data_IF_838162543476
#
_entry.id   IF_838162543476
#
_cell.length_a   1.000
_cell.length_b   1.000
_cell.length_c   1.000
_cell.angle_alpha   90.00
_cell.angle_beta   90.00
_cell.angle_gamma   90.00
#
_symmetry.space_group_name_H-M   'P 1'
#
loop_
_entity.id
_entity.type
_entity.pdbx_description
1 polymer ?
#
# COMPACT_ATOMS: atom_id res chain seq x y z
N UNK A 1 15.79 -25.29 4.23
CA UNK A 1 16.23 -24.35 5.36
C UNK A 1 15.22 -23.22 5.34
N UNK A 2 13.65 -23.06 6.38
CA UNK A 2 13.10 -22.59 6.17
C UNK A 2 13.59 -21.54 7.19
N UNK A 3 13.66 -20.40 6.47
CA UNK A 3 13.40 -19.18 7.32
C UNK A 3 12.62 -18.82 8.81
N UNK A 4 12.70 -19.27 9.58
CA UNK A 4 11.36 -19.13 10.71
C UNK A 4 10.86 -17.97 10.99
N UNK A 5 9.62 -17.40 10.73
CA UNK A 5 9.11 -15.90 10.84
C UNK A 5 9.59 -15.80 12.46
N UNK A 6 9.85 -14.62 12.91
CA UNK A 6 10.27 -14.71 13.89
C UNK A 6 9.85 -14.38 14.95
N UNK A 7 9.10 -15.48 16.02
CA UNK A 7 7.91 -15.44 16.66
C UNK A 7 7.55 -13.97 17.89
N UNK A 8 8.94 -13.09 17.80
CA UNK A 8 8.81 -11.46 18.29
C UNK A 8 8.29 -10.61 17.16
N UNK A 9 8.06 -10.68 16.17
CA UNK A 9 7.48 -9.65 15.15
C UNK A 9 5.86 -9.63 15.07
N UNK A 10 5.50 -8.70 15.22
CA UNK A 10 3.82 -8.15 15.51
C UNK A 10 3.53 -7.19 13.97
N UNK A 11 2.69 -8.01 13.42
CA UNK A 11 2.25 -6.99 12.17
C UNK A 11 0.69 -7.40 11.84
N UNK A 12 -0.33 -6.10 11.72
CA UNK A 12 -1.74 -6.12 11.96
C UNK A 12 -2.80 -5.48 11.28
N UNK A 13 -3.55 -6.21 10.47
CA UNK A 13 -4.06 -5.42 9.46
C UNK A 13 -5.10 -4.91 9.71
N UNK A 14 -5.82 -4.01 10.05
CA UNK A 14 -7.40 -3.11 10.42
C UNK A 14 -7.47 -2.70 9.29
N UNK A 15 -9.05 -3.33 9.03
CA UNK A 15 -10.26 -3.03 8.41
C UNK A 15 -10.64 -1.76 8.89
N UNK A 16 -11.01 -0.62 7.58
CA UNK A 16 -11.93 0.44 8.03
C UNK A 16 -13.36 0.61 8.63
N UNK A 17 -13.73 1.05 9.04
CA UNK A 17 -15.13 0.99 9.49
C UNK A 17 -16.33 1.41 8.32
N UNK A 18 -17.12 0.64 8.13
CA UNK A 18 -17.81 0.66 6.95
C UNK A 18 -18.12 1.78 6.07
N UNK A 19 -18.31 2.94 7.37
CA UNK A 19 -18.23 4.07 6.72
C UNK A 19 -17.34 4.78 6.08
N UNK A 20 -16.13 4.67 6.50
CA UNK A 20 -14.37 4.68 6.03
C UNK A 20 -14.10 4.06 5.01
N UNK A 21 -14.77 2.82 4.06
CA UNK A 21 -14.82 1.70 3.13
C UNK A 21 -14.18 2.50 1.99
N UNK A 22 -14.75 3.38 1.82
CA UNK A 22 -14.29 4.52 0.46
C UNK A 22 -13.34 5.56 0.52
N UNK A 23 -12.69 5.52 1.81
CA UNK A 23 -11.68 6.46 1.99
C UNK A 23 -10.59 5.55 2.58
N UNK A 24 -10.16 4.79 3.63
CA UNK A 24 -9.13 3.94 3.56
C UNK A 24 -9.63 2.55 3.18
N UNK A 25 -8.18 2.29 2.49
CA UNK A 25 -8.29 0.46 2.65
C UNK A 25 -7.73 -0.35 3.41
N UNK A 26 -7.30 -0.06 4.48
CA UNK A 26 -6.49 -0.68 5.77
C UNK A 26 -5.74 -0.23 6.51
N UNK A 27 -5.23 -0.18 7.77
CA UNK A 27 -4.63 0.51 8.95
C UNK A 27 -3.46 -0.67 8.44
N UNK A 28 -2.58 -0.75 8.97
CA UNK A 28 -1.31 -1.72 9.05
C UNK A 28 -0.43 -0.91 10.30
N UNK A 29 -0.35 -1.96 11.52
CA UNK A 29 0.84 -1.92 12.23
C UNK A 29 1.66 -2.89 12.33
N UNK A 30 2.95 -2.68 12.92
CA UNK A 30 3.91 -3.34 12.81
C UNK A 30 4.91 -3.13 13.70
N UNK A 31 5.77 -3.94 14.74
CA UNK A 31 6.70 -3.60 15.53
C UNK A 31 7.44 -4.66 15.33
N UNK A 32 9.04 -4.24 15.49
CA UNK A 32 9.90 -5.59 15.37
C UNK A 32 10.76 -5.43 16.48
N UNK A 33 10.18 -4.37 17.72
CA UNK A 33 10.66 -4.29 18.76
C UNK A 33 10.96 -5.79 19.96
N UNK A 34 11.84 -5.76 20.33
CA UNK A 34 12.17 -7.15 20.94
C UNK A 34 12.49 -8.72 20.16
N UNK A 35 12.35 -8.31 18.79
CA UNK A 35 12.62 -9.39 17.56
C UNK A 35 14.22 -9.29 17.39
N UNK A 36 14.77 -10.53 17.23
CA UNK A 36 16.05 -10.69 17.03
C UNK A 36 16.14 -10.91 15.24
N UNK A 37 15.81 -9.85 14.56
CA UNK A 37 15.86 -10.06 12.77
C UNK A 37 17.39 -10.30 12.29
N UNK A 38 17.98 -10.83 11.95
CA UNK A 38 19.10 -10.86 11.02
C UNK A 38 18.72 -10.00 9.73
N UNK A 39 20.22 -9.63 8.85
CA UNK A 39 19.70 -8.46 7.71
C UNK A 39 18.98 -8.99 6.70
N UNK A 40 18.69 -10.16 6.04
CA UNK A 40 17.86 -10.54 5.16
C UNK A 40 16.17 -9.63 5.85
N UNK A 41 15.90 -10.51 7.22
CA UNK A 41 14.56 -10.14 7.50
C UNK A 41 14.16 -8.52 7.76
N UNK A 42 15.26 -7.87 7.93
CA UNK A 42 14.74 -5.96 7.85
C UNK A 42 14.59 -5.53 6.31
N UNK A 43 14.39 -6.04 5.53
CA UNK A 43 14.28 -5.95 4.34
C UNK A 43 12.51 -6.06 4.15
N UNK A 44 11.98 -4.82 3.65
CA UNK A 44 10.48 -4.60 3.53
C UNK A 44 9.89 -4.93 1.71
N UNK A 45 9.23 -5.68 1.45
CA UNK A 45 9.12 -5.32 0.05
C UNK A 45 7.68 -4.86 0.00
N UNK A 46 7.55 -4.04 -0.69
CA UNK A 46 6.10 -3.65 -0.70
C UNK A 46 5.86 -3.24 -2.33
N UNK A 47 4.52 -3.56 -2.73
CA UNK A 47 3.59 -4.12 -4.51
C UNK A 47 3.73 -2.86 -5.02
N UNK A 48 3.98 -2.45 -6.25
CA UNK A 48 3.60 -0.93 -7.09
C UNK A 48 1.96 -0.78 -6.53
N UNK A 49 1.33 -0.04 -6.19
CA UNK A 49 0.15 0.52 -5.53
C UNK A 49 -0.50 1.64 -6.00
N UNK A 50 -2.04 1.81 -6.12
CA UNK A 50 -2.49 2.72 -6.42
C UNK A 50 -2.68 3.98 -5.48
N UNK A 51 -2.35 2.92 -3.78
CA UNK A 51 -2.89 3.83 -2.92
C UNK A 51 -2.03 4.95 -2.38
N UNK A 52 -2.19 6.09 -1.47
CA UNK A 52 -1.42 6.97 -0.93
C UNK A 52 -0.83 6.02 0.82
N UNK A 53 0.04 6.33 0.90
CA UNK A 53 0.52 6.09 2.73
C UNK A 53 0.83 7.44 3.36
N UNK A 54 -0.18 7.27 4.71
CA UNK A 54 0.60 8.10 5.77
C UNK A 54 1.08 6.94 6.47
N UNK A 55 2.37 7.13 6.89
CA UNK A 55 3.39 6.52 8.11
C UNK A 55 3.83 7.49 8.90
N UNK A 56 3.63 6.97 10.65
CA UNK A 56 3.72 7.09 11.24
C UNK A 56 5.02 6.14 12.23
N UNK A 57 5.85 6.56 12.88
CA UNK A 57 6.74 5.70 13.30
C UNK A 57 6.82 6.30 15.46
N UNK A 58 6.61 5.36 16.06
CA UNK A 58 7.04 5.43 17.19
C UNK A 58 8.65 5.45 17.65
N UNK A 59 9.17 4.15 17.17
CA UNK A 59 10.34 3.55 17.03
C UNK A 59 11.14 3.47 15.80
N UNK A 60 12.36 3.75 15.64
CA UNK A 60 13.10 3.12 14.69
C UNK A 60 12.89 4.18 13.50
N UNK A 61 13.32 4.10 12.22
CA UNK A 61 13.25 4.28 10.80
C UNK A 61 13.49 3.26 9.71
N UNK A 62 13.15 3.92 8.57
CA UNK A 62 13.12 3.41 7.44
C UNK A 62 14.45 3.80 6.65
N UNK A 63 14.76 3.19 5.71
CA UNK A 63 15.89 4.15 4.74
C UNK A 63 15.18 3.05 3.12
N UNK A 64 15.28 3.69 2.03
CA UNK A 64 14.83 3.51 0.76
C UNK A 64 15.79 2.77 -0.12
N UNK A 65 15.60 1.50 -0.74
CA UNK A 65 16.59 1.29 -1.66
C UNK A 65 16.76 2.07 -2.86
N UNK A 66 17.33 2.22 -3.40
CA UNK A 66 17.16 2.72 -5.09
C UNK A 66 16.32 2.15 -6.25
N UNK A 67 15.81 2.27 -6.72
CA UNK A 67 15.29 1.01 -7.71
C UNK A 67 15.48 0.36 -8.78
N UNK A 68 16.71 0.63 -8.90
CA UNK A 68 17.52 -0.20 -9.92
C UNK A 68 18.65 -1.25 -9.25
N UNK A 69 18.35 -1.14 -7.72
CA UNK A 69 19.34 -1.77 -6.86
C UNK A 69 18.82 -3.53 -7.04
N UNK A 70 19.84 -3.88 -7.32
CA UNK A 70 19.58 -5.97 -7.17
C UNK A 70 19.65 -6.25 -6.04
N UNK A 71 19.00 -5.95 -4.99
CA UNK A 71 18.93 -6.14 -3.71
C UNK A 71 17.45 -7.04 -3.63
N UNK A 72 17.13 -7.26 -4.13
CA UNK A 72 15.67 -8.40 -4.41
C UNK A 72 16.10 -9.43 -4.69
N UNK A 73 17.82 -9.82 -4.51
CA UNK A 73 18.37 -11.05 -4.62
C UNK A 73 18.79 -10.92 -3.14
N UNK A 74 18.76 -12.02 -2.88
CA UNK A 74 19.39 -12.99 -1.07
C UNK A 74 20.39 -11.70 -0.64
N UNK A 75 20.72 -10.74 -0.26
CA UNK A 75 21.90 -10.34 -0.01
C UNK A 75 22.13 -10.96 1.52
N UNK A 76 22.98 -11.28 2.07
CA UNK A 76 23.05 -11.45 3.74
C UNK A 76 23.71 -10.53 4.19
N UNK A 77 23.77 -9.06 3.68
CA UNK A 77 24.51 -8.06 3.94
C UNK A 77 23.70 -7.18 3.88
N UNK A 78 23.88 -6.05 4.74
CA UNK A 78 23.13 -4.25 5.02
C UNK A 78 23.26 -3.79 3.47
N UNK A 79 22.51 -3.32 3.50
CA UNK A 79 22.86 -2.84 1.71
C UNK A 79 23.07 -1.30 1.83
N UNK A 80 24.27 -1.51 0.81
CA UNK A 80 25.20 -0.32 0.83
C UNK A 80 24.92 1.47 0.13
N UNK A 81 23.37 1.16 -0.35
CA UNK A 81 23.05 2.18 -1.26
C UNK A 81 21.91 2.40 -0.46
N UNK A 82 21.94 3.28 0.17
CA UNK A 82 20.46 3.76 0.98
C UNK A 82 19.95 5.31 0.96
N UNK A 83 18.61 5.69 0.55
CA UNK A 83 18.53 7.18 1.20
C UNK A 83 18.60 7.29 2.43
N UNK A 84 18.60 8.56 2.67
CA UNK A 84 18.53 9.13 4.06
C UNK A 84 17.52 8.52 4.72
N UNK A 85 17.69 8.65 6.06
CA UNK A 85 16.51 8.13 7.33
C UNK A 85 14.80 8.46 6.44
N UNK A 86 14.12 8.30 6.34
CA UNK A 86 12.73 8.87 6.10
C UNK A 86 12.53 9.36 7.26
N UNK A 87 11.54 10.05 7.49
CA UNK A 87 11.04 11.21 8.42
C UNK A 87 10.15 10.38 9.28
N UNK A 88 9.63 11.00 10.28
CA UNK A 88 9.48 10.14 11.40
C UNK A 88 7.32 10.25 11.31
N UNK A 89 6.80 11.74 10.16
CA UNK A 89 6.23 11.32 9.65
C UNK A 89 6.05 11.25 8.15
N UNK A 90 5.62 10.48 7.55
CA UNK A 90 5.88 10.29 5.68
C UNK A 90 4.47 10.36 5.10
N UNK A 91 4.15 11.10 4.43
CA UNK A 91 3.62 10.87 3.20
C UNK A 91 4.00 10.45 1.99
N UNK A 92 3.00 9.92 0.87
CA UNK A 92 3.53 8.85 0.24
C UNK A 92 2.34 8.81 -1.08
N UNK A 93 2.68 9.03 -1.74
CA UNK A 93 1.78 8.92 -3.35
C UNK A 93 1.86 7.15 -3.65
N UNK A 94 0.66 7.42 -5.27
CA UNK A 94 1.28 6.36 -5.82
C UNK A 94 2.35 5.81 -6.32
N UNK A 95 2.55 4.50 -6.32
CA UNK A 95 3.77 3.92 -6.66
C UNK A 95 3.38 2.74 -8.24
N UNK A 96 4.32 3.25 -8.98
CA UNK A 96 3.96 2.57 -10.41
C UNK A 96 4.78 1.77 -10.13
N UNK A 97 5.84 1.22 -9.69
CA UNK A 97 6.82 -0.13 -9.71
C UNK A 97 6.94 -0.24 -7.99
N UNK A 98 7.14 -1.99 -7.46
CA UNK A 98 7.68 -2.00 -6.31
C UNK A 98 8.69 -1.13 -5.74
N UNK A 99 8.58 -1.01 -4.40
CA UNK A 99 9.45 -0.32 -2.96
C UNK A 99 9.75 -1.51 -2.05
N UNK A 100 11.58 -1.15 -1.78
CA UNK A 100 11.85 -1.51 -0.85
C UNK A 100 12.72 -0.75 -0.12
N UNK A 101 12.38 -1.29 1.06
CA UNK A 101 12.94 -0.33 2.23
C UNK A 101 13.74 -0.94 3.05
N UNK A 102 14.76 -0.98 4.18
CA UNK A 102 15.81 -1.46 4.74
C UNK A 102 14.92 -0.84 6.33
N UNK A 103 14.84 -1.35 7.55
CA UNK A 103 15.31 -0.98 8.83
C UNK A 103 16.91 -1.34 9.65
N UNK A 104 17.04 -0.29 10.05
CA UNK A 104 18.52 -0.24 10.61
C UNK A 104 19.25 -1.13 11.26
N UNK A 105 17.49 -1.36 12.67
CA UNK A 105 17.46 -1.19 13.63
C UNK A 105 15.78 -1.58 13.87
N UNK A 106 15.25 -2.04 15.03
CA UNK A 106 14.11 -2.32 15.70
C UNK A 106 13.30 -1.10 15.40
N UNK A 107 11.72 -1.46 15.05
CA UNK A 107 10.90 -0.14 14.67
C UNK A 107 9.39 -1.10 15.06
N UNK A 108 8.97 0.53 15.56
CA UNK A 108 7.17 0.17 15.57
C UNK A 108 6.80 1.64 14.65
N UNK A 109 5.76 0.97 13.37
CA UNK A 109 5.10 1.75 13.05
C UNK A 109 4.04 2.00 12.69
N UNK A 110 3.05 2.67 11.86
CA UNK A 110 1.20 2.46 11.69
C UNK A 110 1.56 2.85 10.72
N UNK A 111 0.93 2.38 8.99
CA UNK A 111 0.50 2.97 7.64
C UNK A 111 -0.41 2.94 7.62
N UNK A 112 -0.99 3.86 7.34
CA UNK A 112 -2.36 4.48 6.48
C UNK A 112 -2.63 3.89 5.17
N UNK A 113 -3.26 3.66 4.44
CA UNK A 113 -3.52 2.94 3.42
C UNK A 113 -4.75 3.70 2.77
N UNK A 114 -4.69 5.16 2.22
CA UNK A 114 -5.65 5.64 1.50
C UNK A 114 -5.95 5.94 0.22
N UNK A 115 -7.40 6.04 -0.17
CA UNK A 115 -7.82 5.92 -1.60
C UNK A 115 -7.35 7.59 -2.20
N UNK A 116 -6.46 7.47 -3.38
CA UNK A 116 -6.05 8.71 -3.36
C UNK A 116 -7.00 9.96 -3.90
N UNK A 117 -8.29 9.76 -4.55
CA UNK A 117 -9.29 10.51 -4.37
C UNK A 117 -9.86 10.72 -3.27
N UNK A 118 -9.82 10.06 -1.92
CA UNK A 118 -9.76 10.71 -0.77
C UNK A 118 -9.10 11.50 -0.01
N UNK A 119 -7.78 10.92 -0.50
CA UNK A 119 -6.97 12.05 -0.12
C UNK A 119 -6.87 13.44 -0.60
N UNK A 120 -7.12 13.49 -1.59
CA UNK A 120 -7.47 14.93 -2.67
C UNK A 120 -8.27 15.29 -2.23
N UNK A 121 -9.62 14.90 -1.89
CA UNK A 121 -10.85 15.55 -0.88
C UNK A 121 -10.80 16.10 -0.02
N UNK A 122 -9.71 15.09 1.09
CA UNK A 122 -9.66 15.59 2.50
C UNK A 122 -8.32 16.74 2.55
N UNK A 123 -7.64 16.49 1.43
CA UNK A 123 -6.50 17.40 2.71
C UNK A 123 -6.29 18.37 1.15
N UNK A 124 -6.87 18.25 -0.07
CA UNK A 124 -6.90 19.75 -1.20
C UNK A 124 -5.75 19.18 -2.00
N UNK A 125 -4.49 18.23 -1.74
CA UNK A 125 -3.15 17.98 -2.36
C UNK A 125 -3.69 17.20 -3.77
N UNK A 126 -2.75 17.76 -4.78
CA UNK A 126 -2.85 17.29 -6.39
C UNK A 126 -1.87 15.78 -6.47
N UNK A 127 -2.96 14.53 -5.83
CA UNK A 127 -2.38 13.35 -5.86
C UNK A 127 -1.42 13.29 -7.35
N UNK A 128 -1.81 13.77 -8.34
CA UNK A 128 -1.02 13.87 -9.53
C UNK A 128 0.75 14.29 -9.77
N UNK A 129 1.01 15.02 -8.52
CA UNK A 129 2.22 15.26 -7.99
C UNK A 129 3.30 14.63 -7.21
N UNK A 130 2.39 13.63 -6.90
CA UNK A 130 2.63 12.63 -5.55
C UNK A 130 3.20 11.15 -6.20
N UNK A 131 3.21 11.17 -7.53
CA UNK A 131 3.28 9.47 -8.39
C UNK A 131 4.79 8.96 -8.06
N UNK A 132 5.13 8.51 -7.58
CA UNK A 132 6.75 7.95 -7.38
C UNK A 132 7.13 8.32 -6.13
N UNK A 133 6.67 9.62 -5.35
CA UNK A 133 6.69 10.66 -4.33
C UNK A 133 6.84 10.18 -2.72
N UNK A 134 7.12 10.71 -2.14
CA UNK A 134 7.07 10.52 -0.47
C UNK A 134 7.97 12.02 -0.35
N UNK A 135 7.71 12.10 0.46
CA UNK A 135 8.14 13.49 1.66
C UNK A 135 7.57 13.65 3.12
N UNK A 136 8.19 14.43 4.23
CA UNK A 136 7.77 14.64 5.43
C UNK A 136 6.09 15.27 5.41
N UNK A 137 5.43 14.57 5.81
CA UNK A 137 4.08 14.94 5.80
C UNK A 137 3.98 16.24 6.83
N UNK A 138 4.92 16.87 7.46
CA UNK A 138 4.89 18.29 8.22
C UNK A 138 4.31 19.21 7.03
N UNK A 139 5.26 19.04 5.96
CA UNK A 139 5.71 20.09 5.15
C UNK A 139 4.01 20.05 4.42
N UNK A 140 2.94 19.10 4.05
CA UNK A 140 1.84 18.77 2.99
C UNK A 140 0.70 18.96 3.80
N UNK A 141 0.72 18.33 4.94
CA UNK A 141 -0.74 18.68 5.56
C UNK A 141 -1.15 19.29 6.17
N UNK A 142 -2.69 19.49 6.04
CA UNK A 142 -3.29 20.31 6.87
C UNK A 142 -2.66 20.43 8.66
N UNK A 143 -2.69 21.31 9.10
CA UNK A 143 -3.31 21.92 10.43
C UNK A 143 -3.64 21.02 11.67
N UNK A 144 -4.54 20.09 11.02
CA UNK A 144 -5.56 19.16 11.90
C UNK A 144 -5.04 18.21 11.61
N UNK A 145 -4.63 17.49 10.37
CA UNK A 145 -4.21 16.05 10.47
C UNK A 145 -2.87 15.91 11.38
N UNK A 146 -2.13 17.39 10.94
CA UNK A 146 -0.74 17.10 11.73
C UNK A 146 -1.34 17.23 13.53
N UNK A 147 -1.97 18.00 14.19
CA UNK A 147 -2.19 17.67 14.91
C UNK A 147 -2.70 16.89 15.81
N UNK A 148 -3.56 15.74 15.00
CA UNK A 148 -3.92 14.03 14.84
C UNK A 148 -2.66 13.36 14.67
N UNK A 149 -1.71 13.53 13.98
CA UNK A 149 -0.72 12.81 14.25
C UNK A 149 0.68 13.11 15.06
N UNK A 150 0.53 14.33 15.62
CA UNK A 150 1.60 14.42 16.75
C UNK A 150 1.21 13.59 18.21
N UNK A 151 -0.56 14.34 18.31
CA UNK A 151 -1.56 13.43 19.77
C UNK A 151 -1.10 11.72 19.58
N UNK A 152 -1.29 10.89 18.14
CA UNK A 152 -0.83 9.70 18.14
C UNK A 152 0.63 9.34 18.41
N UNK A 153 1.70 10.48 18.24
CA UNK A 153 3.27 10.12 18.47
C UNK A 153 3.42 10.18 19.86
N UNK A 154 3.07 11.05 20.54
CA UNK A 154 3.11 11.72 21.91
C UNK A 154 2.51 10.58 22.78
N UNK A 155 1.29 9.69 22.23
CA UNK A 155 1.15 8.62 23.19
C UNK A 155 1.40 7.23 22.81
N UNK A 156 2.51 7.21 23.54
CA UNK A 156 3.68 5.98 23.30
C UNK A 156 2.77 4.70 23.75
N UNK A 157 2.34 4.78 25.24
CA UNK A 157 1.68 4.09 26.03
C UNK A 157 0.46 3.54 25.38
N UNK A 158 -0.38 3.84 24.35
CA UNK A 158 -1.39 3.47 23.50
C UNK A 158 -1.16 1.98 22.96
N UNK A 159 -2.11 1.74 22.82
CA UNK A 159 -2.12 -0.04 22.57
C UNK A 159 -2.52 0.23 20.43
N UNK A 160 -2.27 -0.65 19.83
CA UNK A 160 -2.47 -0.35 18.30
C UNK A 160 -4.05 -0.06 17.82
N UNK A 161 -4.69 -0.78 18.97
CA UNK A 161 -6.35 -0.30 18.65
C UNK A 161 -6.93 0.52 18.86
N UNK A 162 -6.18 1.36 20.02
CA UNK A 162 -7.08 2.76 20.56
C UNK A 162 -6.25 3.56 18.90
N UNK A 163 -4.83 3.86 18.93
CA UNK A 163 -4.88 4.67 17.80
C UNK A 163 -5.43 4.22 16.44
N UNK A 164 -5.57 3.66 16.49
CA UNK A 164 -6.75 3.26 15.08
C UNK A 164 -8.45 3.83 15.19
N UNK A 165 -8.68 3.65 16.35
CA UNK A 165 -9.51 3.78 16.85
C UNK A 165 -9.46 5.33 16.65
N UNK A 166 -8.86 5.89 17.32
CA UNK A 166 -8.62 7.78 17.37
C UNK A 166 -8.67 8.03 15.63
N UNK A 167 -7.78 7.43 15.03
CA UNK A 167 -7.68 7.86 13.64
C UNK A 167 -8.84 7.77 12.68
N UNK A 168 -10.03 6.16 12.82
CA UNK A 168 -11.28 6.72 12.31
C UNK A 168 -12.01 7.87 12.94
N UNK A 169 -12.04 7.99 14.34
CA UNK A 169 -12.98 8.85 14.75
C UNK A 169 -12.58 10.64 13.97
N UNK A 170 -11.57 10.43 14.17
CA UNK A 170 -10.97 11.92 13.43
C UNK A 170 -11.31 12.36 11.92
N UNK A 171 -11.38 10.96 10.90
CA UNK A 171 -11.90 10.65 9.62
C UNK A 171 -13.41 10.92 9.22
N UNK A 172 -13.84 10.10 9.79
CA UNK A 172 -14.98 9.90 9.90
C UNK A 172 -16.06 10.82 9.73
N UNK A 173 -16.41 11.64 10.38
CA UNK A 173 -16.85 13.05 10.41
C UNK A 173 -16.00 13.66 9.01
N UNK A 174 -14.99 13.85 8.89
CA UNK A 174 -14.60 14.53 7.86
C UNK A 174 -14.73 14.19 6.12
N UNK A 175 -14.88 12.51 6.61
CA UNK A 175 -14.77 11.84 5.18
C UNK A 175 -16.40 11.96 4.97
N UNK A 176 -17.19 12.07 5.76
CA UNK A 176 -18.76 12.31 5.16
C UNK A 176 -19.05 13.56 5.11
N UNK A 177 -18.38 14.26 5.57
CA UNK A 177 -18.78 16.17 4.75
C UNK A 177 -18.00 16.19 3.52
N UNK A 178 -17.39 15.40 2.68
CA UNK A 178 -16.42 15.91 1.64
C UNK A 178 -16.77 13.88 0.64
N UNK A 179 -17.57 13.19 1.12
CA UNK A 179 -17.56 12.18 0.19
C UNK A 179 -18.45 12.22 -0.81
N UNK A 180 -18.31 11.94 -1.79
CA UNK A 180 -19.65 11.95 -2.98
C UNK A 180 -20.77 11.29 -2.48
N UNK A 181 -21.87 12.07 -3.02
CA UNK A 181 -23.11 11.09 -2.89
C UNK A 181 -23.90 9.86 -3.53
N UNK A 182 -23.16 9.02 -3.96
CA UNK A 182 -23.22 7.85 -4.64
C UNK A 182 -22.44 6.49 -3.80
N UNK A 183 -22.95 5.35 -3.62
CA UNK A 183 -22.23 4.11 -3.57
C UNK A 183 -20.81 4.12 -3.34
N UNK A 184 -20.06 3.95 -3.16
CA UNK A 184 -18.88 3.49 -3.49
C UNK A 184 -18.34 2.59 -3.10
N UNK A 185 -18.29 1.77 -3.72
CA UNK A 185 -17.21 0.27 -3.73
C UNK A 185 -15.84 0.39 -3.58
N UNK A 186 -14.79 0.48 -2.43
CA UNK A 186 -13.48 0.35 -2.64
C UNK A 186 -12.83 -0.50 -1.98
N UNK A 187 -13.47 -1.77 -1.91
CA UNK A 187 -12.49 -2.96 -1.46
C UNK A 187 -11.57 -3.41 -2.17
N UNK A 188 -11.81 -3.60 -3.38
CA UNK A 188 -10.59 -4.00 -4.55
C UNK A 188 -10.08 -3.04 -5.00
N UNK A 189 -9.04 -2.63 -5.87
CA UNK A 189 -8.44 -1.65 -6.42
C UNK A 189 -9.53 -1.71 -7.67
N UNK A 190 -9.36 -2.79 -8.44
CA UNK A 190 -10.53 -2.75 -9.61
C UNK A 190 -11.82 -1.94 -9.15
N UNK A 191 -12.70 -2.41 -8.43
CA UNK A 191 -13.99 -1.72 -7.60
C UNK A 191 -13.74 0.08 -7.99
N UNK A 192 -12.64 0.25 -6.97
CA UNK A 192 -12.33 1.77 -6.83
C UNK A 192 -12.01 2.07 -8.31
N UNK A 193 -11.07 1.64 -9.18
CA UNK A 193 -10.99 1.99 -10.34
C UNK A 193 -12.45 2.26 -10.96
N UNK A 194 -12.95 1.48 -10.97
CA UNK A 194 -14.74 1.72 -11.59
C UNK A 194 -15.33 2.38 -11.46
N UNK A 195 -15.61 2.48 -10.13
CA UNK A 195 -16.46 3.83 -9.03
C UNK A 195 -15.74 5.31 -9.55
N UNK A 196 -14.22 4.89 -9.95
CA UNK A 196 -13.89 6.55 -10.16
C UNK A 196 -13.96 6.54 -11.57
N UNK A 197 -14.27 5.74 -12.78
CA UNK A 197 -14.12 6.37 -13.80
C UNK A 197 -15.98 6.05 -13.95
N UNK A 198 -16.60 5.92 -13.13
CA UNK A 198 -18.05 6.49 -13.68
C UNK A 198 -18.35 7.99 -12.81
N UNK A 199 -17.82 7.99 -12.00
CA UNK A 199 -17.78 9.30 -10.99
C UNK A 199 -17.25 10.18 -12.39
N UNK A 200 -16.12 10.05 -12.73
CA UNK A 200 -15.37 11.17 -13.93
C UNK A 200 -16.37 11.28 -14.99
N UNK A 201 -17.06 10.32 -15.55
CA UNK A 201 -17.77 10.33 -16.56
C UNK A 201 -19.10 11.13 -16.11
N UNK A 202 -19.66 11.11 -15.11
CA UNK A 202 -20.85 11.23 -14.19
C UNK A 202 -20.62 13.34 -14.36
N UNK A 203 -19.81 13.52 -13.63
CA UNK A 203 -19.18 14.74 -12.88
C UNK A 203 -18.88 16.14 -13.26
N UNK A 204 -19.31 16.27 -14.95
CA UNK A 204 -19.59 17.69 -15.32
C UNK A 204 -19.81 17.73 -16.99
N UNK A 205 -20.01 18.60 -17.52
CA UNK A 205 -20.33 18.79 -18.58
C UNK A 205 -19.45 18.72 -19.49
N UNK A 206 -19.21 18.07 -20.35
CA UNK A 206 -17.53 17.77 -21.01
C UNK A 206 -17.48 16.53 -20.84
N UNK A 207 -18.21 15.57 -22.18
CA UNK A 207 -18.32 14.01 -21.89
C UNK A 207 -17.06 12.99 -22.78
N UNK A 208 -15.94 13.87 -23.20
CA UNK A 208 -15.40 13.66 -23.77
C UNK A 208 -14.24 12.81 -23.41
N UNK A 209 -13.62 11.32 -23.93
CA UNK A 209 -13.02 10.99 -22.93
C UNK A 209 -11.38 11.10 -22.57
N UNK A 210 -10.88 12.02 -23.50
CA UNK A 210 -10.15 13.01 -23.01
C UNK A 210 -9.82 13.91 -21.32
N UNK A 211 -11.08 14.66 -21.34
CA UNK A 211 -11.92 15.41 -20.30
C UNK A 211 -11.74 13.79 -18.89
N UNK A 212 -12.22 13.13 -19.06
CA UNK A 212 -12.86 12.16 -18.23
C UNK A 212 -11.30 11.55 -17.75
N UNK A 213 -10.34 11.52 -18.39
CA UNK A 213 -9.03 10.47 -18.54
C UNK A 213 -8.31 12.15 -17.31
N UNK A 214 -8.05 12.67 -18.03
CA UNK A 214 -7.51 14.40 -17.03
C UNK A 214 -8.48 14.69 -15.86
N UNK A 215 -9.63 14.38 -15.75
CA UNK A 215 -10.08 14.18 -13.90
C UNK A 215 -9.46 12.69 -13.07
N UNK A 216 -9.61 11.80 -13.86
CA UNK A 216 -9.20 10.45 -12.68
C UNK A 216 -7.41 10.58 -12.77
N UNK A 217 -6.60 11.23 -13.51
CA UNK A 217 -5.19 11.40 -13.22
C UNK A 217 -5.31 12.24 -12.34
N UNK A 218 -6.14 13.34 -12.23
CA UNK A 218 -6.26 14.23 -11.44
C UNK A 218 -6.42 14.27 -9.96
N UNK A 219 -7.36 13.11 -9.51
CA UNK A 219 -7.97 12.77 -8.19
C UNK A 219 -6.50 11.43 -8.04
N UNK A 220 -6.36 10.57 -9.02
CA UNK A 220 -5.59 9.36 -8.22
C UNK A 220 -4.47 9.27 -8.88
N UNK A 221 -4.15 10.57 -9.66
CA UNK A 221 -2.74 10.14 -9.44
C UNK A 221 -2.18 9.70 -11.35
N UNK A 222 -2.82 8.54 -11.52
CA UNK A 222 -2.48 7.30 -12.60
C UNK A 222 -3.86 7.53 -13.43
N UNK A 223 -2.96 7.42 -14.94
CA UNK A 223 -3.77 6.86 -15.50
C UNK A 223 -5.05 5.45 -15.54
N UNK A 224 -6.18 5.73 -15.97
CA UNK A 224 -7.48 4.56 -16.04
C UNK A 224 -6.78 3.55 -16.09
N UNK A 225 -6.11 3.36 -17.58
CA UNK A 225 -5.73 1.91 -17.84
C UNK A 225 -4.87 1.41 -16.75
N UNK A 226 -3.46 2.22 -16.54
CA UNK A 226 -2.66 1.81 -15.46
C UNK A 226 -3.32 1.60 -14.19
N UNK A 227 -4.22 2.02 -13.44
CA UNK A 227 -5.03 1.32 -12.38
C UNK A 227 -5.78 0.50 -12.45
N UNK A 228 -6.75 -0.03 -13.79
CA UNK A 228 -7.42 -1.34 -14.13
C UNK A 228 -6.07 -2.52 -13.85
N UNK A 229 -4.63 -2.17 -15.02
CA UNK A 229 -3.69 -2.78 -14.46
C UNK A 229 -3.29 -3.16 -13.11
N UNK A 230 -3.13 -2.40 -12.38
CA UNK A 230 -2.88 -3.11 -11.02
C UNK A 230 -4.11 -3.45 -10.07
N UNK A 231 -5.47 -3.49 -10.62
CA UNK A 231 -6.50 -3.89 -10.07
C UNK A 231 -6.27 -5.29 -10.69
N UNK A 232 -6.43 -5.77 -11.78
CA UNK A 232 -5.93 -7.54 -12.26
C UNK A 232 -4.51 -7.92 -11.84
N UNK A 233 -3.87 -7.28 -11.08
CA UNK A 233 -2.70 -7.66 -10.87
C UNK A 233 -2.90 -8.01 -9.04
N UNK A 234 -3.90 -7.16 -8.09
CA UNK A 234 -4.36 -7.74 -6.61
C UNK A 234 -5.47 -9.17 -6.91
N UNK A 235 -6.35 -8.42 -8.18
CA UNK A 235 -7.16 -9.62 -8.84
C UNK A 235 -6.82 -11.33 -8.28
N UNK A 236 -5.70 -11.49 -9.55
CA UNK A 236 -4.57 -12.88 -9.46
C UNK A 236 -3.88 -12.73 -8.32
N UNK A 237 -3.21 -11.85 -7.27
CA UNK A 237 -2.90 -12.26 -6.27
C UNK A 237 -3.79 -12.87 -4.92
N UNK A 238 -4.92 -12.49 -5.20
CA UNK A 238 -6.04 -12.77 -4.40
C UNK A 238 -6.43 -14.44 -4.97
N UNK A 239 -6.65 -14.75 -5.78
CA UNK A 239 -7.17 -16.17 -7.11
C UNK A 239 -5.60 -16.89 -6.68
N UNK A 240 -4.95 -16.52 -6.41
CA UNK A 240 -3.20 -17.13 -5.94
C UNK A 240 -3.62 -17.84 -4.61
N UNK A 241 -4.02 -16.26 -3.79
CA UNK A 241 -4.12 -17.44 -2.58
C UNK A 241 -5.20 -18.41 -2.00
N UNK A 242 -6.33 -17.97 -2.73
CA UNK A 242 -7.11 -19.03 -2.94
C UNK A 242 -7.06 -20.41 -3.35
N UNK A 243 -6.64 -20.37 -4.53
CA UNK A 243 -5.98 -21.65 -4.95
C UNK A 243 -5.03 -22.53 -4.48
N UNK A 244 -4.35 -21.96 -3.42
CA UNK A 244 -3.06 -22.34 -2.97
C UNK A 244 -3.68 -23.07 -0.99
N UNK A 245 -4.82 -22.87 -1.16
CA UNK A 245 -5.31 -23.99 -0.22
C UNK A 245 -5.43 -25.47 -0.48
N UNK A 246 -5.34 -25.64 -1.33
CA UNK A 246 -6.00 -26.91 -2.50
C UNK A 246 -4.35 -27.00 -2.79
N UNK A 247 -3.18 -26.61 -2.61
CA UNK A 247 -1.98 -27.41 -3.37
C UNK A 247 -1.48 -26.00 -3.87
N UNK A 248 0.31 -26.62 -4.69
CA UNK A 248 0.49 -25.86 -5.60
C UNK A 248 -0.39 -25.70 -6.85
N UNK A 249 -0.54 -23.84 -7.12
CA UNK A 249 -0.84 -23.03 -7.90
C UNK A 249 -0.75 -23.75 -9.35
N UNK A 250 -1.86 -23.90 -10.10
CA UNK A 250 -1.64 -23.30 -12.00
C UNK A 250 -1.98 -22.33 -12.18
N UNK A 251 -0.72 -21.83 -12.71
CA UNK A 251 -0.41 -20.26 -13.18
C UNK A 251 -0.64 -20.67 -14.69
N UNK A 252 -1.15 -21.04 -15.09
CA UNK A 252 -2.25 -20.96 -16.16
C UNK A 252 -3.63 -20.89 -16.48
N UNK A 253 -3.97 -21.61 -15.45
CA UNK A 253 -5.64 -21.32 -15.39
C UNK A 253 -5.74 -20.05 -14.24
N UNK A 254 -4.72 -19.60 -13.41
CA UNK A 254 -4.71 -18.39 -12.69
C UNK A 254 -4.90 -17.03 -13.71
N UNK A 255 -3.94 -17.48 -14.84
CA UNK A 255 -3.81 -16.34 -15.79
C UNK A 255 -5.24 -16.13 -16.21
N UNK A 256 -6.12 -17.53 -16.68
CA UNK A 256 -7.44 -17.19 -17.24
C UNK A 256 -7.94 -16.53 -16.42
N UNK A 257 -8.10 -17.01 -14.99
CA UNK A 257 -9.01 -16.85 -13.76
C UNK A 257 -9.09 -15.18 -13.50
N UNK A 258 -8.03 -14.76 -13.70
CA UNK A 258 -7.85 -12.95 -13.66
C UNK A 258 -7.49 -12.68 -14.79
N UNK A 259 -7.78 -12.61 -15.96
CA UNK A 259 -8.11 -12.00 -17.12
C UNK A 259 -6.76 -11.79 -18.17
N UNK A 260 -5.56 -12.64 -17.97
CA UNK A 260 -4.41 -12.64 -18.52
C UNK A 260 -4.86 -13.39 -19.83
N UNK A 261 -4.25 -12.98 -20.90
CA UNK A 261 -4.16 -13.63 -22.39
C UNK A 261 -3.32 -15.24 -21.79
N UNK A 262 -2.35 -14.84 -21.48
CA UNK A 262 -1.58 -16.23 -21.34
C UNK A 262 -0.95 -16.22 -19.80
N UNK A 263 0.03 -17.40 -19.24
CA UNK A 263 0.95 -17.88 -18.05
C UNK A 263 1.93 -16.73 -18.76
N UNK A 264 2.49 -16.42 -19.50
CA UNK A 264 3.51 -15.38 -19.75
C UNK A 264 3.17 -13.69 -19.42
N UNK A 265 1.86 -13.59 -20.34
CA UNK A 265 1.95 -12.21 -19.59
C UNK A 265 1.06 -12.05 -17.98
N UNK A 266 0.82 -13.14 -17.32
CA UNK A 266 0.59 -12.61 -16.24
C UNK A 266 2.17 -12.63 -15.21
N UNK A 267 2.99 -13.49 -16.01
CA UNK A 267 4.22 -13.72 -15.16
C UNK A 267 5.00 -12.17 -15.61
N UNK A 268 5.30 -11.43 -16.58
CA UNK A 268 5.50 -10.08 -16.75
C UNK A 268 4.77 -8.93 -16.21
N UNK A 269 3.57 -9.06 -15.80
CA UNK A 269 2.53 -8.31 -15.06
C UNK A 269 2.87 -8.39 -13.58
N UNK A 270 2.93 -9.57 -13.24
CA UNK A 270 3.23 -9.66 -11.35
C UNK A 270 4.82 -9.30 -11.49
N UNK A 271 6.07 -9.55 -12.42
CA UNK A 271 7.48 -9.01 -12.29
C UNK A 271 7.22 -7.26 -12.17
N UNK A 272 6.29 -7.28 -12.71
CA UNK A 272 6.19 -5.57 -12.98
C UNK A 272 5.59 -4.39 -11.76
N UNK A 273 4.47 -5.38 -11.29
CA UNK A 273 4.26 -4.58 -9.98
C UNK A 273 5.09 -5.11 -8.91
N UNK A 274 5.81 -6.32 -8.63
CA UNK A 274 6.31 -6.95 -7.55
C UNK A 274 7.36 -7.71 -7.02
N UNK A 275 8.21 -7.24 -8.64
CA UNK A 275 9.60 -7.52 -8.88
C UNK A 275 10.14 -8.83 -8.71
N UNK A 276 9.10 -9.82 -8.49
CA UNK A 276 8.92 -11.33 -9.23
C UNK A 276 7.99 -11.84 -9.93
N UNK A 277 8.51 -13.29 -10.46
CA UNK A 277 7.95 -14.01 -11.25
C UNK A 277 6.54 -14.77 -10.02
N UNK A 278 5.43 -15.31 -10.47
CA UNK A 278 4.20 -15.52 -9.71
C UNK A 278 4.63 -16.39 -8.22
N UNK A 279 5.47 -17.16 -9.29
CA UNK A 279 6.08 -18.68 -8.17
C UNK A 279 6.95 -18.39 -7.23
N UNK A 280 7.78 -17.58 -7.71
CA UNK A 280 8.86 -16.79 -6.85
C UNK A 280 8.41 -16.38 -5.36
N UNK A 281 7.30 -15.19 -5.86
CA UNK A 281 6.22 -14.16 -4.99
C UNK A 281 5.89 -15.32 -4.16
N UNK A 282 5.18 -16.34 -4.36
CA UNK A 282 4.34 -17.09 -3.17
C UNK A 282 5.42 -18.11 -2.27
N UNK A 283 6.49 -18.37 -2.81
CA UNK A 283 7.36 -18.96 -1.90
C UNK A 283 7.59 -17.90 -1.25
N UNK A 284 8.62 -16.77 -1.37
CA UNK A 284 8.65 -15.26 -0.57
C UNK A 284 7.65 -15.41 0.66
N UNK A 285 6.80 -15.26 0.30
CA UNK A 285 5.56 -14.59 0.85
C UNK A 285 5.40 -16.09 1.94
N UNK A 286 5.60 -16.66 1.97
CA UNK A 286 5.90 -18.49 2.75
C UNK A 286 6.96 -17.80 3.80
N UNK A 287 7.93 -17.79 3.48
CA UNK A 287 8.74 -18.13 4.05
C UNK A 287 9.61 -16.56 4.55
N UNK A 288 9.79 -15.95 3.81
CA UNK A 288 10.82 -14.67 4.13
C UNK A 288 9.86 -13.36 4.84
N UNK A 289 10.19 -13.63 6.15
CA UNK A 289 10.12 -12.57 6.89
C UNK A 289 9.65 -10.67 6.39
N UNK A 290 10.48 -10.32 5.30
CA UNK A 290 10.44 -9.01 4.75
C UNK A 290 9.39 -9.55 3.51
N UNK A 291 8.66 -10.20 3.85
CA UNK A 291 6.79 -10.37 2.81
C UNK A 291 5.94 -10.08 3.74
N UNK A 292 6.40 -9.73 5.18
CA UNK A 292 4.91 -9.59 5.75
C UNK A 292 3.87 -8.90 5.54
N UNK A 293 4.20 -7.52 4.70
CA UNK A 293 2.96 -6.86 4.04
C UNK A 293 2.07 -7.51 3.24
N UNK A 294 2.31 -8.63 2.54
CA UNK A 294 1.64 -9.36 1.64
C UNK A 294 0.55 -10.64 2.55
N UNK A 295 1.41 -10.91 3.68
CA UNK A 295 0.82 -12.23 4.49
C UNK A 295 -0.47 -11.21 5.40
N UNK A 296 -0.44 -9.77 5.20
CA UNK A 296 -1.97 -9.44 6.16
C UNK A 296 -2.85 -9.55 5.35
N UNK A 297 -2.62 -10.11 3.90
CA UNK A 297 -3.97 -10.38 2.85
C UNK A 297 -4.29 -11.36 3.24
N UNK A 298 -3.69 -12.35 3.95
CA UNK A 298 -4.51 -13.82 4.02
C UNK A 298 -5.68 -14.11 4.59
#
# INVERSE_FOLDING_TARGET
>A
MTAAISPHTTSRLWLPRSALSACLRAVLTRTTVGADLNVAQRYNHFPASPLCSLTLWWQGCAQMLPPDHPGYSESLHAPTALSAPLPRLLLAGPFTRPLVSWNPGPMQAMLLLIQPDALHRLTGLAVADWVNRWDDARAVLPADWLALCQSLLDDVDADDATHVQRLQDFLEPRWQAVRPNWPMQAQRYGDWAQSLALHAALSAPGRSLRQMERRIKRWAGLPLRQLRGLGRSEQAFFNTLAATENGPPNWAELADASGYADQSHLCRETRRVTGFSPDELYRRIVADESFWSYRLWQ
#
